data_IF_485720554632
#
_entry.id   IF_485720554632
#
_cell.length_a   1.000
_cell.length_b   1.000
_cell.length_c   1.000
_cell.angle_alpha   90.00
_cell.angle_beta   90.00
_cell.angle_gamma   90.00
#
_symmetry.space_group_name_H-M   'P 1'
#
loop_
_entity.id
_entity.type
_entity.pdbx_description
1 polymer ?
#
# COMPACT_ATOMS: atom_id res chain seq x y z
N UNK A 1 6.69 -21.57 10.30
CA UNK A 1 5.41 -20.82 9.33
C UNK A 1 4.55 -21.16 10.26
N UNK A 2 4.20 -20.34 11.70
CA UNK A 2 2.89 -20.93 12.05
C UNK A 2 1.79 -20.59 11.54
N UNK A 3 1.16 -19.55 11.31
CA UNK A 3 0.13 -18.60 10.46
C UNK A 3 0.02 -20.08 9.42
N UNK A 4 1.07 -19.82 8.24
CA UNK A 4 0.43 -20.74 7.13
C UNK A 4 0.24 -22.73 7.30
N UNK A 5 0.36 -23.20 8.46
CA UNK A 5 0.69 -23.92 9.20
C UNK A 5 -1.11 -24.20 9.70
N UNK A 6 -1.36 -23.50 10.38
CA UNK A 6 -3.11 -23.20 10.99
C UNK A 6 -3.96 -22.98 9.86
N UNK A 7 -3.71 -22.55 8.99
CA UNK A 7 -4.88 -22.24 7.61
C UNK A 7 -5.75 -23.77 7.51
N UNK A 8 -5.03 -24.58 7.24
CA UNK A 8 -6.37 -25.89 7.16
C UNK A 8 -7.32 -25.85 8.28
N UNK A 9 -6.76 -26.09 9.93
CA UNK A 9 -7.41 -25.88 10.98
C UNK A 9 -8.67 -25.28 10.86
N UNK A 10 -7.89 -24.07 10.82
CA UNK A 10 -8.74 -22.51 11.00
C UNK A 10 -9.59 -22.15 9.90
N UNK A 11 -9.54 -23.07 8.54
CA UNK A 11 -10.69 -23.14 7.76
C UNK A 11 -11.95 -23.65 7.90
N UNK A 12 -11.20 -25.05 8.21
CA UNK A 12 -12.13 -26.15 8.76
C UNK A 12 -13.37 -25.33 10.07
N UNK A 13 -12.27 -25.05 10.82
CA UNK A 13 -13.75 -24.38 12.18
C UNK A 13 -14.55 -23.07 11.65
N UNK A 14 -14.05 -22.57 10.66
CA UNK A 14 -15.04 -21.67 9.95
C UNK A 14 -15.58 -22.15 9.05
N UNK A 15 -15.81 -23.47 8.84
CA UNK A 15 -16.69 -24.38 7.69
C UNK A 15 -16.42 -24.12 6.11
N UNK A 16 -15.29 -23.98 6.07
CA UNK A 16 -15.02 -23.15 4.69
C UNK A 16 -15.68 -22.59 3.88
N UNK A 17 -16.19 -21.64 4.66
CA UNK A 17 -17.57 -20.30 3.86
C UNK A 17 -17.16 -19.47 3.41
N UNK A 18 -15.98 -18.52 4.05
CA UNK A 18 -15.26 -17.52 4.19
C UNK A 18 -13.88 -16.95 4.36
N UNK A 19 -13.57 -16.14 3.37
CA UNK A 19 -12.47 -15.87 3.65
C UNK A 19 -11.96 -14.79 5.01
N UNK A 20 -11.13 -14.64 5.35
CA UNK A 20 -10.84 -14.29 6.83
C UNK A 20 -11.28 -12.60 6.19
N UNK A 21 -12.06 -11.70 6.95
CA UNK A 21 -12.22 -9.99 6.83
C UNK A 21 -12.10 -9.81 8.01
N UNK A 22 -11.57 -10.35 9.46
CA UNK A 22 -11.25 -9.72 10.31
C UNK A 22 -9.61 -9.49 10.63
N UNK A 23 -9.18 -8.68 10.79
CA UNK A 23 -7.61 -8.52 11.38
C UNK A 23 -7.74 -9.33 12.79
N UNK A 24 -8.11 -9.49 13.03
CA UNK A 24 -7.63 -10.49 14.51
C UNK A 24 -8.67 -11.93 14.62
N UNK A 25 -9.35 -11.95 13.73
CA UNK A 25 -9.55 -13.56 13.50
C UNK A 25 -9.23 -13.90 12.39
N UNK A 26 -8.06 -14.77 12.30
CA UNK A 26 -7.42 -15.74 10.78
C UNK A 26 -6.63 -16.34 10.86
N UNK A 27 -6.15 -17.16 10.18
CA UNK A 27 -5.04 -18.14 10.32
C UNK A 27 -3.94 -17.53 11.14
N UNK A 28 -3.31 -16.29 10.82
CA UNK A 28 -2.11 -15.57 12.01
C UNK A 28 -2.45 -16.07 13.19
N UNK A 29 -3.43 -15.46 13.98
CA UNK A 29 -4.04 -15.72 14.99
C UNK A 29 -3.99 -17.04 16.02
N UNK A 30 -4.57 -17.88 14.95
CA UNK A 30 -4.60 -19.75 15.02
C UNK A 30 -2.85 -19.78 15.18
N UNK A 31 -2.32 -19.94 14.77
CA UNK A 31 -0.96 -19.73 14.40
C UNK A 31 -0.12 -19.17 15.08
N UNK A 32 -0.33 -18.21 15.70
CA UNK A 32 0.78 -17.25 16.36
C UNK A 32 0.04 -17.32 18.06
N UNK A 33 -1.74 -17.85 18.58
CA UNK A 33 -1.92 -17.72 19.62
C UNK A 33 -2.19 -16.91 20.07
N UNK A 34 -2.48 -15.52 19.89
CA UNK A 34 -2.91 -14.28 19.96
C UNK A 34 -4.42 -13.58 19.39
N UNK A 35 -4.30 -12.77 20.05
CA UNK A 35 -6.14 -12.10 19.74
C UNK A 35 -5.52 -10.69 19.58
N UNK A 36 -4.14 -10.60 18.92
CA UNK A 36 -3.72 -9.13 18.61
C UNK A 36 -3.64 -9.26 16.43
N UNK A 37 -3.78 -8.04 15.98
CA UNK A 37 -4.15 -8.10 14.47
C UNK A 37 -2.07 -8.50 13.99
N UNK A 38 -1.56 -8.65 13.11
CA UNK A 38 -0.12 -9.23 12.81
C UNK A 38 1.10 -7.74 13.14
N UNK A 39 0.35 -6.31 13.19
CA UNK A 39 1.49 -5.32 13.32
C UNK A 39 0.71 -5.31 15.23
N UNK A 40 0.25 -5.37 15.62
CA UNK A 40 -0.39 -5.52 17.41
C UNK A 40 0.47 -6.51 17.66
N UNK A 41 0.59 -7.42 17.12
CA UNK A 41 1.59 -8.33 17.53
C UNK A 41 3.06 -8.25 17.36
N UNK A 42 3.56 -7.92 16.10
CA UNK A 42 4.77 -7.40 16.52
C UNK A 42 5.64 -6.35 16.80
N UNK A 43 4.30 -5.16 17.26
CA UNK A 43 4.71 -4.34 18.16
C UNK A 43 5.05 -4.97 19.40
N UNK A 44 4.22 -6.03 19.88
CA UNK A 44 4.56 -6.41 21.20
C UNK A 44 5.67 -7.41 21.76
N UNK A 45 6.18 -8.10 20.27
CA UNK A 45 7.16 -8.91 20.51
C UNK A 45 8.28 -8.71 19.71
N UNK A 46 9.42 -8.07 21.15
CA UNK A 46 10.30 -7.78 20.74
C UNK A 46 10.95 -6.56 19.59
N UNK A 47 11.70 -5.54 20.02
CA UNK A 47 11.98 -4.45 18.83
C UNK A 47 12.83 -5.47 17.55
N UNK A 48 13.32 -6.15 17.49
CA UNK A 48 13.93 -7.48 16.55
C UNK A 48 12.98 -7.55 15.41
N UNK A 49 11.78 -8.27 15.74
CA UNK A 49 10.48 -8.91 14.84
C UNK A 49 9.81 -7.59 14.34
N UNK A 50 9.71 -6.33 14.75
CA UNK A 50 9.62 -5.20 13.83
C UNK A 50 10.35 -5.03 12.99
N UNK A 51 11.81 -4.93 13.72
CA UNK A 51 12.75 -4.44 12.28
C UNK A 51 13.31 -5.33 11.41
N UNK A 52 12.75 -6.75 11.68
CA UNK A 52 13.10 -8.06 10.57
C UNK A 52 11.75 -7.17 9.54
N UNK A 53 10.62 -6.91 10.24
CA UNK A 53 9.17 -6.88 9.80
C UNK A 53 9.59 -5.79 8.50
N UNK A 54 9.76 -4.47 8.80
CA UNK A 54 10.60 -3.13 8.47
C UNK A 54 11.25 -4.00 7.03
N UNK A 55 12.47 -4.91 7.36
CA UNK A 55 13.31 -5.27 6.23
C UNK A 55 12.80 -5.55 5.18
N UNK A 56 11.98 -6.69 5.89
CA UNK A 56 10.84 -7.21 4.72
C UNK A 56 9.89 -6.34 3.68
N UNK A 57 9.59 -5.03 4.21
CA UNK A 57 8.76 -4.10 3.37
C UNK A 57 9.52 -3.26 3.30
N UNK A 58 10.59 -2.99 3.39
CA UNK A 58 11.47 -2.33 2.38
C UNK A 58 12.15 -3.29 1.39
N UNK A 59 12.03 -4.37 0.96
CA UNK A 59 12.81 -5.37 -0.03
C UNK A 59 11.66 -5.15 -1.40
N UNK A 60 12.61 -4.70 -1.84
CA UNK A 60 12.46 -4.42 -3.64
C UNK A 60 11.69 -5.36 -3.97
N UNK A 61 10.28 -5.84 -5.09
CA UNK A 61 9.58 -7.14 -5.45
C UNK A 61 10.53 -7.32 -6.55
N UNK A 62 11.10 -6.98 -6.99
CA UNK A 62 11.94 -6.93 -8.35
C UNK A 62 11.56 -5.91 -9.81
N UNK A 63 11.24 -5.08 -9.25
CA UNK A 63 10.76 -3.70 -9.45
C UNK A 63 11.41 -2.52 -9.72
N UNK A 64 11.97 -2.08 -11.25
CA UNK A 64 12.50 -0.70 -10.61
C UNK A 64 11.65 0.46 -9.62
N UNK A 65 12.21 1.25 -9.33
CA UNK A 65 11.79 2.10 -8.70
C UNK A 65 10.26 3.35 -9.87
N UNK A 66 9.35 3.45 -9.61
CA UNK A 66 8.19 3.80 -10.23
C UNK A 66 8.61 4.81 -11.20
N UNK A 67 9.17 5.87 -10.44
CA UNK A 67 9.85 7.28 -11.01
C UNK A 67 11.04 6.59 -12.30
N UNK A 68 11.46 5.62 -12.40
CA UNK A 68 12.69 5.30 -13.79
C UNK A 68 11.55 5.23 -14.84
N UNK A 69 10.23 4.21 -14.87
CA UNK A 69 9.81 3.71 -16.07
C UNK A 69 8.45 4.46 -15.90
N UNK A 70 7.59 5.45 -14.72
CA UNK A 70 6.55 5.98 -15.15
C UNK A 70 6.51 7.45 -15.33
N UNK A 71 6.06 8.02 -16.81
CA UNK A 71 6.58 9.37 -16.91
C UNK A 71 6.54 10.76 -15.94
N UNK A 72 6.82 10.63 -14.97
CA UNK A 72 6.79 11.86 -13.67
C UNK A 72 6.57 12.76 -13.82
N UNK A 73 7.36 13.41 -15.10
CA UNK A 73 7.73 14.58 -15.09
C UNK A 73 6.83 15.11 -16.30
N UNK A 74 6.51 13.91 -16.66
CA UNK A 74 5.29 14.94 -17.98
C UNK A 74 4.14 15.13 -17.83
N UNK A 75 3.76 13.83 -16.88
CA UNK A 75 1.84 13.36 -16.34
C UNK A 75 2.17 14.34 -14.94
N UNK A 76 2.84 14.32 -13.96
CA UNK A 76 2.52 14.81 -12.84
C UNK A 76 3.14 16.17 -12.58
N UNK A 77 4.09 16.71 -12.95
CA UNK A 77 4.60 18.15 -13.02
C UNK A 77 5.22 18.91 -13.72
N UNK A 78 5.27 18.65 -15.01
CA UNK A 78 5.03 19.76 -16.14
C UNK A 78 3.93 20.44 -16.14
N UNK A 79 2.49 19.80 -16.28
CA UNK A 79 1.29 20.29 -16.59
C UNK A 79 0.84 20.84 -15.08
N UNK A 80 1.51 21.51 -14.18
CA UNK A 80 0.89 22.69 -12.96
C UNK A 80 1.86 23.65 -12.32
N UNK A 81 2.01 24.45 -12.09
CA UNK A 81 3.27 25.29 -11.22
C UNK A 81 2.46 24.51 -10.05
N UNK A 82 3.90 23.59 -9.15
CA UNK A 82 3.70 23.64 -7.99
C UNK A 82 3.80 24.94 -7.00
N UNK A 83 3.21 24.42 -6.46
CA UNK A 83 1.85 25.49 -5.41
C UNK A 83 3.26 26.10 -3.86
N UNK A 84 3.77 27.11 -3.99
CA UNK A 84 4.74 27.31 -2.93
C UNK A 84 4.04 27.11 -1.57
N UNK A 85 4.94 26.43 -0.96
CA UNK A 85 4.77 25.89 0.56
C UNK A 85 3.97 24.51 0.53
N UNK A 86 3.16 24.12 -0.87
CA UNK A 86 2.60 23.02 -0.79
C UNK A 86 4.02 21.63 -0.71
N UNK A 87 3.65 20.40 -0.17
CA UNK A 87 4.13 19.34 -1.06
C UNK A 87 3.89 18.77 -1.86
N UNK A 88 5.31 18.46 -2.66
CA UNK A 88 5.26 17.91 -3.85
C UNK A 88 4.46 16.05 -3.82
N UNK A 89 5.36 15.93 -3.06
CA UNK A 89 4.46 14.21 -2.58
C UNK A 89 4.66 13.66 -1.25
N UNK A 90 3.58 13.25 -1.05
CA UNK A 90 3.42 12.68 0.41
C UNK A 90 3.47 11.06 -0.05
N UNK A 91 4.36 10.09 1.05
CA UNK A 91 4.29 8.97 0.62
C UNK A 91 3.45 8.30 1.79
N UNK A 92 2.42 8.10 1.32
CA UNK A 92 1.42 7.41 2.96
C UNK A 92 2.17 5.81 3.23
N UNK A 93 2.37 5.26 4.17
CA UNK A 93 2.88 4.22 4.50
C UNK A 93 4.42 3.93 4.19
N UNK A 94 4.87 5.23 4.02
CA UNK A 94 6.46 4.61 3.21
C UNK A 94 7.59 4.01 4.00
N UNK A 95 7.02 3.48 5.18
CA UNK A 95 8.17 2.61 6.35
C UNK A 95 9.13 3.66 6.32
N UNK A 96 10.52 2.89 6.15
CA UNK A 96 11.54 3.90 6.69
C UNK A 96 11.93 4.49 5.34
N UNK A 97 11.57 5.14 4.46
CA UNK A 97 11.04 6.22 3.09
C UNK A 97 12.16 6.14 2.17
N UNK A 98 11.93 4.08 1.59
CA UNK A 98 12.99 4.13 0.34
C UNK A 98 12.37 4.61 -1.09
N UNK A 99 11.42 4.66 -1.02
CA UNK A 99 10.52 4.99 -2.28
C UNK A 99 10.66 6.86 -2.03
N UNK A 100 10.60 7.67 -1.50
CA UNK A 100 10.23 9.00 -1.13
C UNK A 100 11.71 9.48 -1.22
N UNK A 101 12.84 8.53 -0.75
CA UNK A 101 14.41 8.56 -0.97
C UNK A 101 14.61 8.53 -2.92
N UNK A 102 14.03 7.78 -3.26
CA UNK A 102 14.28 7.08 -4.46
C UNK A 102 14.26 8.04 -5.55
N UNK A 103 12.47 8.83 -5.13
CA UNK A 103 11.97 9.79 -6.06
C UNK A 103 12.70 11.48 -5.79
N UNK A 104 13.31 11.74 -4.95
CA UNK A 104 14.47 12.48 -4.41
C UNK A 104 15.78 12.33 -5.25
N UNK A 105 16.15 10.87 -5.64
CA UNK A 105 17.26 10.79 -6.17
C UNK A 105 16.86 11.20 -7.64
N UNK A 106 15.70 10.44 -8.16
CA UNK A 106 15.33 10.90 -9.83
C UNK A 106 14.97 12.39 -9.72
N UNK A 107 14.20 13.34 -9.10
CA UNK A 107 14.20 14.37 -9.15
C UNK A 107 15.05 15.71 -8.25
N UNK A 108 16.52 15.94 -8.27
CA UNK A 108 17.29 16.87 -7.15
C UNK A 108 17.01 17.96 -6.82
N UNK A 109 16.57 18.52 -8.33
CA UNK A 109 16.49 19.73 -8.33
C UNK A 109 14.73 20.41 -8.30
N UNK A 110 13.71 19.57 -8.14
CA UNK A 110 12.39 19.41 -8.02
C UNK A 110 12.41 20.58 -6.45
N UNK A 111 11.72 21.17 -6.85
CA UNK A 111 11.75 22.35 -5.40
C UNK A 111 10.27 22.14 -4.53
N UNK A 112 10.10 22.43 -3.67
CA UNK A 112 9.02 21.72 -3.06
C UNK A 112 9.33 20.82 -1.53
N UNK A 113 8.37 20.28 -0.75
CA UNK A 113 8.68 19.79 0.22
C UNK A 113 8.23 18.11 -0.37
N UNK A 114 8.73 17.17 0.42
CA UNK A 114 8.62 15.43 0.07
C UNK A 114 8.58 14.78 1.75
N UNK A 115 7.15 14.80 1.60
CA UNK A 115 6.94 14.28 3.06
C UNK A 115 6.58 12.28 2.98
N UNK A 116 7.24 12.29 4.18
CA UNK A 116 7.02 10.77 4.46
C UNK A 116 5.77 10.62 5.81
N UNK A 117 4.82 9.36 5.52
CA UNK A 117 4.46 9.20 6.69
C UNK A 117 3.49 7.65 6.75
N UNK A 118 3.59 7.49 8.48
CA UNK A 118 3.85 5.91 8.23
C UNK A 118 3.59 5.93 10.16
N UNK A 119 3.13 5.36 10.76
CA UNK A 119 2.27 4.52 11.66
C UNK A 119 3.65 5.19 13.00
N UNK A 120 3.37 5.28 14.53
CA UNK A 120 4.26 5.22 15.64
C UNK A 120 4.51 3.51 15.25
N UNK A 121 5.80 2.73 15.72
CA UNK A 121 7.17 3.87 15.89
C UNK A 121 7.65 3.94 14.83
N UNK A 122 7.69 3.57 13.15
CA UNK A 122 8.32 3.93 12.59
C UNK A 122 8.43 5.64 11.91
N UNK A 123 7.65 6.42 12.50
CA UNK A 123 7.64 7.91 12.78
C UNK A 123 6.90 8.17 13.86
N UNK A 124 8.07 9.43 14.67
CA UNK A 124 7.90 10.03 15.83
C UNK A 124 6.43 10.78 15.96
N UNK A 125 6.03 11.02 14.75
CA UNK A 125 4.63 11.60 14.97
C UNK A 125 3.82 11.14 14.22
N UNK A 126 1.95 11.26 14.17
CA UNK A 126 1.08 10.94 13.15
C UNK A 126 0.93 12.59 12.57
N UNK A 127 0.94 13.03 11.32
CA UNK A 127 1.13 13.89 10.83
C UNK A 127 -0.06 13.51 10.21
N UNK A 128 -1.41 14.81 10.47
CA UNK A 128 -2.15 14.67 9.71
C UNK A 128 -2.06 14.65 8.12
N UNK A 129 -2.63 14.14 7.72
CA UNK A 129 -2.34 14.59 5.62
C UNK A 129 -2.30 15.96 5.40
N UNK A 130 -1.08 16.04 4.76
CA UNK A 130 -0.28 17.26 4.74
C UNK A 130 -1.86 17.72 3.33
N UNK A 131 -2.30 18.69 3.86
CA UNK A 131 -3.36 19.09 2.58
C UNK A 131 -2.66 19.77 1.50
N UNK A 132 -3.21 18.93 0.04
CA UNK A 132 -2.87 20.04 -1.26
C UNK A 132 -1.35 19.20 -1.45
N UNK A 133 -0.90 18.34 -1.44
CA UNK A 133 0.39 17.80 -1.95
C UNK A 133 -0.10 18.11 -3.67
N UNK A 134 0.95 17.49 -4.35
CA UNK A 134 0.34 17.41 -6.11
C UNK A 134 0.31 15.97 -5.96
N UNK A 135 1.34 15.23 -5.35
CA UNK A 135 1.17 13.85 -5.47
C UNK A 135 1.01 12.99 -3.96
N UNK A 136 -0.40 11.71 -3.61
CA UNK A 136 -0.32 11.00 -2.90
C UNK A 136 0.35 9.91 -3.35
N UNK A 137 1.16 8.85 -2.50
CA UNK A 137 1.67 7.93 -3.06
C UNK A 137 2.03 6.94 -2.06
N UNK A 138 0.98 5.59 -2.68
CA UNK A 138 1.07 4.68 -1.91
C UNK A 138 1.05 3.55 -2.67
N UNK A 139 2.00 2.49 -1.86
CA UNK A 139 2.58 1.49 -2.30
C UNK A 139 2.83 0.57 -1.60
N UNK A 140 1.99 -0.76 -1.99
CA UNK A 140 1.88 -2.24 -0.64
C UNK A 140 1.07 -1.58 0.72
N UNK A 141 -0.06 -0.59 0.10
CA UNK A 141 -1.02 -0.61 1.49
C UNK A 141 -2.38 -0.75 1.31
N UNK A 142 -2.36 -0.42 -0.11
CA UNK A 142 -4.22 -0.89 -0.39
C UNK A 142 -4.62 -2.67 -0.52
N UNK A 143 -3.60 -3.90 -0.25
CA UNK A 143 -3.98 -5.05 -0.21
C UNK A 143 -4.75 -5.52 1.31
N UNK A 144 -4.59 -4.41 2.57
CA UNK A 144 -5.74 -4.46 3.53
C UNK A 144 -7.07 -4.14 3.35
N UNK A 145 -7.67 -4.95 4.47
CA UNK A 145 -8.99 -4.39 4.47
C UNK A 145 -9.76 -3.24 4.52
N UNK A 146 -9.38 -1.89 4.99
CA UNK A 146 -9.77 -0.97 5.52
C UNK A 146 -9.11 0.07 4.12
N UNK A 147 -9.20 -0.35 2.92
CA UNK A 147 -8.72 0.51 2.00
C UNK A 147 -9.49 1.30 1.33
N UNK A 148 -11.30 1.27 1.84
CA UNK A 148 -12.14 2.18 1.02
C UNK A 148 -11.38 3.38 2.54
N UNK A 149 -11.43 3.41 3.36
CA UNK A 149 -11.34 4.45 4.48
C UNK A 149 -10.34 5.08 4.22
N UNK A 150 -9.12 4.74 3.56
CA UNK A 150 -7.95 5.09 3.38
C UNK A 150 -7.95 5.69 2.15
N UNK A 151 -8.58 5.46 0.98
CA UNK A 151 -8.67 6.47 -0.36
C UNK A 151 -10.17 7.13 0.16
N UNK A 152 -11.09 7.55 1.17
CA UNK A 152 -12.04 8.19 1.68
C UNK A 152 -10.69 9.72 2.33
N UNK A 153 -10.06 9.14 3.05
CA UNK A 153 -8.85 10.10 4.11
C UNK A 153 -8.11 10.80 3.25
N UNK A 154 -7.33 9.97 1.68
CA UNK A 154 -6.25 10.67 1.40
C UNK A 154 -7.00 11.40 0.22
N UNK A 155 -8.78 11.57 0.13
CA UNK A 155 -9.56 12.29 -1.44
C UNK A 155 -9.68 13.50 -0.09
N UNK A 156 -9.89 13.34 0.78
CA UNK A 156 -10.00 14.73 1.94
C UNK A 156 -8.97 15.62 1.59
N UNK A 157 -7.39 14.94 1.69
CA UNK A 157 -6.66 15.69 1.70
C UNK A 157 -6.61 16.38 0.25
N UNK A 158 -6.65 16.03 -0.91
CA UNK A 158 -6.46 16.30 -2.24
C UNK A 158 -7.18 17.19 -2.69
N UNK A 159 -6.30 17.74 -3.92
CA UNK A 159 -7.19 19.03 -4.38
C UNK A 159 -8.10 18.60 -5.35
N UNK A 160 -8.90 19.10 -5.73
CA UNK A 160 -9.82 18.74 -7.51
C UNK A 160 -8.24 19.63 -8.60
N UNK A 161 -8.66 18.79 -9.58
CA UNK A 161 -7.57 19.57 -10.86
C UNK A 161 -6.03 19.89 -10.56
N UNK A 162 -5.48 19.58 -9.10
CA UNK A 162 -4.39 19.42 -8.82
C UNK A 162 -3.45 18.18 -8.54
N UNK A 163 -4.21 17.98 -7.19
CA UNK A 163 -3.50 16.64 -6.58
C UNK A 163 -3.96 15.21 -7.22
N UNK A 164 -2.50 14.49 -7.39
CA UNK A 164 -2.53 12.67 -7.83
C UNK A 164 -2.52 11.81 -6.98
N UNK A 165 -3.32 11.16 -7.48
CA UNK A 165 -3.40 9.42 -6.13
C UNK A 165 -2.48 8.51 -6.88
N UNK A 166 -1.29 8.13 -7.15
CA UNK A 166 -0.40 7.34 -7.18
C UNK A 166 -0.23 5.88 -6.34
N UNK A 167 -0.88 4.86 -6.94
CA UNK A 167 -1.47 3.23 -6.20
C UNK A 167 0.01 2.39 -6.77
N UNK A 168 1.31 2.11 -6.49
CA UNK A 168 1.78 0.98 -6.42
C UNK A 168 1.22 -0.69 -5.91
N UNK A 169 0.33 -0.96 -7.01
CA UNK A 169 -0.13 -2.37 -6.26
C UNK A 169 0.45 -3.72 -7.36
N UNK A 170 -0.15 -4.87 -6.69
CA UNK A 170 -0.28 -5.56 -8.06
C UNK A 170 -2.26 -5.19 -8.44
N UNK A 171 -2.10 -5.63 -9.95
CA UNK A 171 -3.03 -5.70 -10.59
C UNK A 171 -3.55 -7.35 -10.74
N UNK A 172 -4.35 -8.23 -10.39
CA UNK A 172 -4.50 -9.47 -10.75
C UNK A 172 -5.09 -9.42 -11.99
N UNK A 173 -5.35 -10.49 -13.09
CA UNK A 173 -6.41 -10.66 -14.35
C UNK A 173 -7.44 -11.68 -13.22
N UNK A 174 -8.84 -11.11 -13.70
CA UNK A 174 -9.48 -11.77 -13.27
C UNK A 174 -9.78 -13.63 -13.06
N UNK A 175 -8.68 -13.87 -14.24
CA UNK A 175 -8.73 -15.48 -14.50
C UNK A 175 -7.51 -15.77 -15.41
N UNK A 176 -6.88 -16.81 -14.52
CA UNK A 176 -5.21 -17.54 -15.16
C UNK A 176 -4.59 -16.76 -14.40
N UNK A 177 -4.17 -16.23 -12.94
CA UNK A 177 -3.05 -15.27 -12.19
C UNK A 177 -1.98 -16.06 -12.39
N UNK A 178 -1.05 -15.54 -12.56
CA UNK A 178 0.41 -15.95 -12.27
C UNK A 178 0.65 -16.89 -10.83
N UNK A 179 1.34 -17.82 -10.49
CA UNK A 179 1.60 -18.26 -9.59
C UNK A 179 2.12 -16.99 -8.50
N UNK A 180 3.01 -15.98 -8.83
CA UNK A 180 4.14 -15.08 -7.51
C UNK A 180 2.28 -14.39 -7.33
N UNK A 181 1.64 -13.55 -8.00
CA UNK A 181 0.94 -12.44 -7.28
C UNK A 181 -0.21 -13.57 -6.71
N UNK A 182 -0.14 -14.52 -7.54
CA UNK A 182 -1.32 -15.70 -6.31
C UNK A 182 -1.14 -16.21 -4.56
N UNK A 183 0.63 -16.25 -5.28
CA UNK A 183 1.32 -16.37 -3.79
C UNK A 183 0.96 -15.31 -2.99
N UNK A 184 1.20 -14.35 -3.50
CA UNK A 184 1.26 -12.92 -2.56
C UNK A 184 -0.37 -12.73 -2.37
N UNK A 185 -1.48 -12.94 -2.56
CA UNK A 185 -2.56 -12.89 -2.56
C UNK A 185 -2.82 -14.07 -1.23
N UNK A 186 -2.39 -15.09 -1.06
CA UNK A 186 -2.33 -16.02 -0.13
C UNK A 186 -2.14 -15.33 1.13
N UNK A 187 -0.78 -15.13 1.15
CA UNK A 187 0.01 -14.42 2.10
C UNK A 187 -0.71 -13.32 2.65
N UNK A 188 -1.45 -12.23 1.93
CA UNK A 188 -2.33 -11.28 2.38
C UNK A 188 -3.90 -11.60 2.85
N UNK A 189 -4.32 -12.72 2.70
CA UNK A 189 -5.04 -14.01 3.41
C UNK A 189 -4.54 -14.42 5.06
N UNK A 190 -3.31 -14.80 4.77
CA UNK A 190 -2.91 -15.31 5.98
C UNK A 190 -2.40 -14.39 6.82
N UNK A 191 -1.79 -13.51 6.48
CA UNK A 191 -1.44 -13.05 8.08
C UNK A 191 -1.71 -11.30 8.07
N UNK A 192 -2.55 -10.61 6.97
CA UNK A 192 -3.35 -9.21 7.22
C UNK A 192 -4.90 -9.59 7.32
N UNK A 193 -5.60 -10.77 6.56
CA UNK A 193 -6.77 -11.19 6.02
C UNK A 193 -7.20 -9.78 4.95
N UNK A 194 -6.40 -9.83 4.52
CA UNK A 194 -6.56 -8.77 3.10
C UNK A 194 -6.53 -9.58 2.11
N UNK A 195 -6.33 -9.33 0.88
CA UNK A 195 -6.25 -9.49 -0.27
C UNK A 195 -5.67 -8.20 -1.35
N UNK A 196 -5.02 -9.47 -2.83
CA UNK A 196 -4.49 -8.58 -3.82
C UNK A 196 -5.75 -8.42 -4.72
N UNK A 197 -5.92 -7.44 -5.55
CA UNK A 197 -7.16 -7.08 -6.27
C UNK A 197 -6.58 -7.10 -7.97
N UNK A 198 -8.25 -8.20 -8.05
CA UNK A 198 -8.01 -7.67 -9.41
C UNK A 198 -8.29 -6.68 -9.92
N UNK A 199 -8.60 -6.52 -11.48
CA UNK A 199 -8.58 -4.91 -11.78
C UNK A 199 -10.52 -4.75 -11.44
N UNK A 200 -11.33 -5.67 -11.67
CA UNK A 200 -12.71 -5.17 -11.35
C UNK A 200 -12.91 -4.71 -9.96
N UNK A 201 -12.00 -5.42 -9.17
CA UNK A 201 -12.26 -5.14 -7.61
C UNK A 201 -11.75 -3.76 -7.57
N UNK A 202 -10.21 -3.11 -8.52
CA UNK A 202 -9.97 -1.95 -8.21
C UNK A 202 -11.50 -1.21 -8.75
N UNK A 203 -12.13 -1.08 -9.52
CA UNK A 203 -12.84 -0.41 -10.40
C UNK A 203 -13.59 -0.28 -9.12
N UNK A 204 -14.31 -1.16 -8.41
CA UNK A 204 -15.18 -0.97 -7.52
C UNK A 204 -15.07 -0.46 -6.48
N UNK A 205 -13.64 -0.45 -5.93
CA UNK A 205 -12.80 0.18 -4.97
C UNK A 205 -13.27 1.92 -4.84
N UNK A 206 -12.54 2.22 -6.09
CA UNK A 206 -12.67 3.29 -6.60
C UNK A 206 -14.06 4.30 -7.17
N UNK A 207 -14.89 3.45 -7.54
CA UNK A 207 -16.47 3.94 -7.32
C UNK A 207 -16.78 4.30 -5.79
N UNK A 208 -16.57 3.24 -5.26
CA UNK A 208 -17.25 3.01 -3.69
C UNK A 208 -17.02 4.43 -3.01
N UNK A 209 -15.23 5.01 -3.45
CA UNK A 209 -14.69 5.79 -3.05
C UNK A 209 -14.80 6.94 -3.10
N UNK A 210 -15.92 7.12 -4.51
CA UNK A 210 -16.67 8.52 -5.76
C UNK A 210 -14.83 9.13 -6.08
N UNK A 211 -13.96 8.06 -6.78
CA UNK A 211 -12.56 8.45 -7.27
C UNK A 211 -12.91 8.13 -8.82
N UNK A 212 -12.53 9.02 -9.31
CA UNK A 212 -12.23 8.84 -11.18
C UNK A 212 -11.53 7.36 -11.40
N UNK A 213 -12.35 6.82 -12.44
CA UNK A 213 -11.60 5.72 -12.73
C UNK A 213 -10.27 5.80 -12.65
N UNK A 214 -9.23 4.49 -12.48
CA UNK A 214 -7.57 4.41 -12.13
C UNK A 214 -7.53 4.53 -13.99
N UNK A 215 -6.32 5.49 -14.17
CA UNK A 215 -5.63 4.73 -14.94
C UNK A 215 -4.53 4.10 -15.12
N UNK A 216 -4.77 2.38 -15.56
CA UNK A 216 -3.20 1.66 -15.21
C UNK A 216 -1.99 1.74 -16.26
N UNK A 217 -0.87 1.84 -15.45
CA UNK A 217 0.11 1.80 -16.23
C UNK A 217 1.12 0.67 -16.11
N UNK A 218 1.53 -0.13 -16.93
CA UNK A 218 2.96 -1.45 -16.29
C UNK A 218 3.68 -1.16 -17.00
N UNK A 219 5.09 -1.62 -16.40
CA UNK A 219 6.77 -1.15 -17.01
C UNK A 219 6.75 -1.85 -18.08
N UNK A 220 6.13 -3.03 -18.55
CA UNK A 220 5.93 -3.75 -19.60
C UNK A 220 5.32 -3.25 -21.02
N UNK A 221 4.47 -2.36 -21.19
CA UNK A 221 3.85 -2.00 -22.14
C UNK A 221 3.64 -0.50 -22.20
N UNK A 222 4.91 0.43 -21.62
CA UNK A 222 5.64 1.84 -22.22
C UNK A 222 6.40 1.26 -23.92
N UNK A 223 5.97 1.48 -24.29
CA UNK A 223 5.89 1.66 -26.16
C UNK A 223 5.03 2.16 -26.43
#
# INVERSE_FOLDING_TARGET
MPSITAVPSWLNEQGWQLNPTDATNGPFQAGHKTDLDMFGFALTNKEKFWDDMNTFFEGDRGSPHWAEWFPVQDKLLDNSILRPGAPVIVDVGGGRGHDIAGFRKHFPDLPGRLILQDQQPVLDSIIALDSRARIYFLKFIMHVKDCLRVLENVKIAMEEGYSYLVIEEFILPDEGCSLLPAEWDLMMMIYLCGMERTRSHWEALFERADLEPAREWSGHHCR
#
